data_IF_794942256350
#
_entry.id   IF_794942256350
#
_cell.length_a   1.000
_cell.length_b   1.000
_cell.length_c   1.000
_cell.angle_alpha   90.00
_cell.angle_beta   90.00
_cell.angle_gamma   90.00
#
_symmetry.space_group_name_H-M   'P 1'
#
loop_
_entity.id
_entity.type
_entity.pdbx_description
1 polymer ?
#
# COMPACT_ATOMS: atom_id res chain seq x y z
N UNK A 1 0.23 -19.97 -7.08
CA UNK A 1 -0.25 -20.13 -6.16
C UNK A 1 -1.39 -21.57 -6.54
N UNK A 2 -1.89 -22.31 -5.95
CA UNK A 2 -3.51 -23.45 -6.55
C UNK A 2 -4.34 -22.59 -4.97
N UNK A 3 -5.24 -23.03 -5.94
CA UNK A 3 -6.81 -22.49 -5.36
C UNK A 3 -6.78 -23.25 -3.64
N UNK A 4 -7.39 -22.15 -2.87
CA UNK A 4 -7.40 -23.06 -1.68
C UNK A 4 -5.69 -22.17 -0.87
N UNK A 5 -4.72 -21.67 -1.46
CA UNK A 5 -3.39 -21.34 -1.17
C UNK A 5 -3.84 -20.04 0.32
N UNK A 6 -4.51 -19.35 0.01
CA UNK A 6 -4.76 -18.15 0.75
C UNK A 6 -4.57 -16.90 0.12
N UNK A 7 -5.16 -15.82 0.43
CA UNK A 7 -5.37 -14.50 -0.37
C UNK A 7 -4.15 -14.06 -0.51
N UNK A 8 -3.87 -13.26 -1.94
CA UNK A 8 -2.97 -13.15 -2.57
C UNK A 8 -1.89 -12.21 -1.75
N UNK A 9 -2.42 -10.86 -1.02
CA UNK A 9 -1.65 -9.91 -0.47
C UNK A 9 -1.14 -11.23 1.09
N UNK A 10 -1.56 -11.79 1.24
CA UNK A 10 -1.36 -12.19 2.76
C UNK A 10 -0.37 -13.70 2.41
N UNK A 11 -0.52 -14.50 0.96
CA UNK A 11 0.94 -14.72 0.68
C UNK A 11 1.88 -14.41 0.33
N UNK A 12 1.89 -12.64 -0.60
CA UNK A 12 3.06 -11.61 -0.51
C UNK A 12 3.22 -11.52 0.45
N UNK A 13 2.78 -11.17 1.69
CA UNK A 13 3.65 -10.78 2.86
C UNK A 13 4.62 -11.86 3.36
N UNK A 14 3.67 -13.11 3.11
CA UNK A 14 4.66 -13.94 3.74
C UNK A 14 5.85 -14.35 3.10
N UNK A 15 5.60 -14.38 1.97
CA UNK A 15 6.64 -15.24 0.92
C UNK A 15 7.67 -14.41 -0.57
N UNK A 16 7.49 -13.23 -0.74
CA UNK A 16 7.45 -12.27 -1.60
C UNK A 16 7.78 -10.82 -0.69
N UNK A 17 7.89 -10.30 -0.18
CA UNK A 17 7.61 -8.93 0.58
C UNK A 17 8.92 -8.98 1.32
N UNK A 18 9.49 -8.00 1.03
CA UNK A 18 10.89 -7.37 1.66
C UNK A 18 10.82 -6.15 1.90
N UNK A 19 12.13 -5.50 2.62
CA UNK A 19 12.58 -3.80 2.37
C UNK A 19 13.37 -3.53 1.26
N UNK A 20 12.88 -2.32 0.49
CA UNK A 20 13.32 -1.68 -0.73
C UNK A 20 13.03 -2.69 -1.66
N UNK A 21 11.71 -3.64 -1.94
CA UNK A 21 10.63 -4.06 -2.86
C UNK A 21 10.17 -3.29 -3.98
N UNK A 22 10.12 -3.23 -4.56
CA UNK A 22 9.19 -2.66 -6.00
C UNK A 22 8.24 -3.38 -6.56
N UNK A 23 6.92 -3.52 -6.08
CA UNK A 23 5.99 -4.42 -6.56
C UNK A 23 4.83 -4.06 -7.42
N UNK A 24 4.36 -4.61 -8.13
CA UNK A 24 2.88 -4.11 -8.61
C UNK A 24 2.39 -5.24 -8.93
N UNK A 25 1.04 -5.08 -8.97
CA UNK A 25 0.21 -6.05 -8.67
C UNK A 25 -1.00 -5.64 -9.07
N UNK A 26 -2.30 -6.79 -10.19
CA UNK A 26 -3.04 -6.90 -10.42
C UNK A 26 -4.30 -6.11 -9.68
N UNK A 27 -4.77 -6.15 -8.04
CA UNK A 27 -5.29 -5.75 -7.25
C UNK A 27 -4.99 -4.26 -6.47
N UNK A 28 -6.11 -3.37 -6.48
CA UNK A 28 -5.93 -2.44 -5.76
C UNK A 28 -5.42 -2.40 -4.07
N UNK A 29 -5.46 -3.61 -3.24
CA UNK A 29 -5.01 -4.09 -2.29
C UNK A 29 -3.53 -3.91 -2.18
N UNK A 30 -2.70 -4.45 -3.23
CA UNK A 30 -1.17 -4.52 -3.31
C UNK A 30 -0.48 -3.35 -2.67
N UNK A 31 -0.91 -2.28 -2.11
CA UNK A 31 -0.12 -1.62 -1.21
C UNK A 31 0.31 -2.19 0.39
N UNK A 32 -0.65 -3.19 0.58
CA UNK A 32 -0.19 -4.58 1.69
C UNK A 32 0.67 -4.69 2.14
N UNK A 33 1.56 -5.07 1.15
CA UNK A 33 3.42 -4.99 0.81
C UNK A 33 4.22 -4.30 1.63
N UNK A 34 3.34 -2.92 1.67
CA UNK A 34 4.02 -1.82 2.46
C UNK A 34 4.75 -1.68 3.84
N UNK A 35 3.50 -2.99 4.54
CA UNK A 35 3.86 -3.33 5.94
C UNK A 35 5.32 -3.78 6.29
N UNK A 36 6.31 -4.31 5.08
CA UNK A 36 7.40 -4.95 5.06
C UNK A 36 8.51 -3.72 4.62
N UNK A 37 8.18 -2.72 4.22
CA UNK A 37 9.74 -1.86 4.25
C UNK A 37 9.13 -1.55 2.52
N UNK A 38 8.17 -2.65 1.49
CA UNK A 38 8.38 -2.22 0.23
C UNK A 38 7.35 -1.41 -0.50
N UNK A 39 7.60 -0.37 -1.76
CA UNK A 39 6.97 0.18 -2.50
C UNK A 39 5.84 -1.32 -3.78
N UNK A 40 4.46 -1.00 -2.64
CA UNK A 40 3.78 -2.09 -3.73
C UNK A 40 2.44 -1.12 -3.93
N UNK A 41 2.48 -1.67 -5.76
CA UNK A 41 1.94 -0.37 -6.01
C UNK A 41 1.10 -1.20 -6.85
N UNK A 42 -1.08 -1.23 -6.80
CA UNK A 42 -1.98 -1.76 -8.01
C UNK A 42 -1.92 -1.19 -9.15
N UNK A 43 -2.21 -1.97 -9.89
CA UNK A 43 -2.18 -1.51 -11.13
C UNK A 43 -3.05 -2.04 -11.94
N UNK A 44 -3.30 -2.15 -13.56
CA UNK A 44 -4.33 -2.34 -14.57
C UNK A 44 -3.53 -3.61 -14.97
N UNK A 45 -4.65 -4.82 -15.50
CA UNK A 45 -3.76 -5.73 -16.68
C UNK A 45 -2.58 -5.63 -17.55
N UNK A 46 -2.78 -4.26 -18.02
CA UNK A 46 -2.33 -3.71 -19.08
C UNK A 46 -0.69 -3.29 -18.13
N UNK A 47 -0.29 -2.66 -17.71
CA UNK A 47 0.97 -1.82 -16.78
C UNK A 47 1.51 -3.26 -16.45
N UNK A 48 1.36 -4.54 -16.04
CA UNK A 48 1.14 -6.01 -15.53
C UNK A 48 2.16 -6.61 -16.80
N UNK A 49 1.44 -6.24 -17.77
CA UNK A 49 2.15 -7.42 -19.48
C UNK A 49 3.28 -6.14 -19.87
N UNK A 50 2.85 -4.96 -19.60
CA UNK A 50 4.29 -4.12 -19.54
C UNK A 50 5.41 -4.86 -19.28
N UNK A 51 5.72 -4.87 -17.94
CA UNK A 51 7.06 -5.31 -17.02
C UNK A 51 7.15 -6.70 -17.08
N UNK A 52 6.29 -7.73 -17.47
CA UNK A 52 6.08 -8.82 -17.73
C UNK A 52 7.07 -8.96 -19.18
N UNK A 53 6.68 -8.58 -20.08
CA UNK A 53 7.55 -7.95 -21.76
C UNK A 53 8.68 -7.40 -21.61
N UNK A 54 8.89 -7.27 -20.15
CA UNK A 54 10.30 -6.28 -19.96
C UNK A 54 9.62 -4.68 -20.62
N UNK A 55 9.08 -4.36 -20.72
CA UNK A 55 8.83 -2.70 -20.88
C UNK A 55 9.29 -1.42 -20.14
N UNK A 56 9.08 -0.68 -19.65
CA UNK A 56 9.49 0.17 -18.65
C UNK A 56 8.02 0.96 -18.27
N UNK A 57 7.81 -0.13 -17.28
CA UNK A 57 6.67 0.65 -16.43
C UNK A 57 6.95 2.22 -15.85
N UNK A 58 5.70 3.06 -16.22
CA UNK A 58 5.06 4.21 -16.48
C UNK A 58 4.82 4.72 -15.13
N UNK A 59 4.94 5.10 -14.23
CA UNK A 59 4.73 6.18 -12.55
C UNK A 59 5.01 7.43 -12.46
N UNK A 60 3.26 8.23 -12.91
CA UNK A 60 3.29 9.77 -12.52
C UNK A 60 4.08 9.72 -10.63
N UNK A 61 5.28 10.57 -10.82
CA UNK A 61 6.05 10.76 -9.55
C UNK A 61 5.14 11.16 -8.64
N UNK A 62 5.23 10.41 -7.59
CA UNK A 62 3.37 10.72 -6.65
C UNK A 62 4.18 11.79 -5.55
N UNK A 63 3.02 12.50 -4.91
CA UNK A 63 3.77 13.29 -3.82
C UNK A 63 3.63 12.51 -2.81
N UNK A 64 4.14 12.78 -1.51
CA UNK A 64 4.15 12.08 -0.06
C UNK A 64 3.11 12.98 0.64
N UNK A 65 2.17 12.29 1.46
CA UNK A 65 1.72 12.57 2.56
C UNK A 65 2.16 11.45 3.71
N UNK A 66 3.06 12.99 4.86
CA UNK A 66 3.33 12.15 6.01
C UNK A 66 2.67 11.70 7.09
N UNK A 67 2.35 10.54 7.63
CA UNK A 67 1.28 10.56 8.98
C UNK A 67 2.61 9.85 10.62
N UNK A 68 2.69 11.32 10.84
CA UNK A 68 3.76 11.09 12.00
C UNK A 68 2.61 10.12 13.27
N UNK A 69 2.83 9.31 13.69
CA UNK A 69 2.35 8.56 14.70
C UNK A 69 3.37 8.91 16.26
N UNK A 70 2.55 9.15 17.27
CA UNK A 70 3.13 9.00 18.23
C UNK A 70 2.55 8.56 19.64
N UNK A 71 3.18 8.42 20.30
CA UNK A 71 2.38 7.17 21.54
C UNK A 71 2.72 5.79 21.25
N UNK A 72 1.57 5.10 22.34
CA UNK A 72 1.45 3.75 21.59
C UNK A 72 -0.11 3.46 21.45
N UNK A 73 0.12 2.19 20.93
CA UNK A 73 -1.55 1.44 20.86
C UNK A 73 -2.22 0.54 22.22
N UNK A 74 -3.13 0.92 22.79
CA UNK A 74 -3.67 0.52 24.42
C UNK A 74 -4.72 0.49 24.46
N UNK A 75 -5.28 -0.36 25.19
CA UNK A 75 -6.29 -0.86 25.70
C UNK A 75 -7.67 -1.87 24.23
N UNK A 76 -8.05 -1.41 23.56
CA UNK A 76 -9.14 -1.99 22.80
C UNK A 76 -8.49 -1.47 21.27
N UNK A 77 -7.52 -0.59 21.08
CA UNK A 77 -7.27 0.00 20.12
C UNK A 77 -6.61 -0.43 19.28
N UNK A 78 -6.35 -0.88 18.04
CA UNK A 78 -5.54 -1.51 17.29
C UNK A 78 -4.86 -0.71 15.89
N UNK A 79 -4.40 -1.24 15.23
CA UNK A 79 -3.69 -0.48 13.86
C UNK A 79 -4.39 -0.21 13.02
N UNK A 80 -5.92 -0.85 12.99
CA UNK A 80 -7.21 -1.28 11.91
C UNK A 80 -7.92 0.71 12.30
N UNK A 81 -7.49 1.15 13.68
CA UNK A 81 -8.55 2.50 14.43
C UNK A 81 -7.52 3.02 13.43
N UNK A 82 -6.30 3.29 13.72
CA UNK A 82 -5.02 4.51 12.82
C UNK A 82 -5.77 4.56 11.63
N UNK A 83 -5.54 3.37 10.07
CA UNK A 83 -6.05 3.53 9.05
C UNK A 83 -7.70 4.01 8.89
N UNK A 84 -8.71 3.68 9.89
CA UNK A 84 -9.88 4.07 9.97
C UNK A 84 -9.92 5.73 10.31
N UNK A 85 -8.75 5.86 10.89
CA UNK A 85 -8.78 7.24 11.60
C UNK A 85 -8.18 8.42 10.31
N UNK A 86 -7.19 7.92 10.01
CA UNK A 86 -6.13 8.22 8.61
C UNK A 86 -7.59 8.47 7.28
N UNK A 87 -8.35 7.50 6.76
CA UNK A 87 -9.06 7.60 6.17
C UNK A 87 -10.42 8.76 6.28
N UNK A 88 -10.78 8.70 7.47
CA UNK A 88 -11.77 9.56 8.52
C UNK A 88 -11.33 11.41 7.76
N UNK A 89 -9.95 11.60 8.16
CA UNK A 89 -9.35 13.14 7.88
C UNK A 89 -8.99 12.74 6.55
N UNK A 90 -8.43 11.96 5.71
CA UNK A 90 -8.32 12.30 4.07
C UNK A 90 -9.17 12.35 3.76
N UNK A 91 -10.74 11.47 4.16
CA UNK A 91 -11.44 11.07 3.12
C UNK A 91 -11.33 10.29 1.80
N UNK A 92 -11.84 10.13 0.88
CA UNK A 92 -11.87 9.08 0.28
C UNK A 92 -11.40 9.54 -1.49
N UNK A 93 -10.93 10.72 -0.75
CA UNK A 93 -10.35 11.56 -2.71
C UNK A 93 -9.02 12.55 -1.57
N UNK A 94 -8.15 12.44 -0.57
CA UNK A 94 -7.43 13.06 0.01
C UNK A 94 -5.73 12.42 -0.16
N UNK A 95 -6.04 10.88 -0.54
CA UNK A 95 -5.07 9.88 -0.63
C UNK A 95 -4.42 9.97 -2.20
N UNK A 96 -5.09 10.88 -2.70
CA UNK A 96 -5.13 10.62 -4.74
C UNK A 96 -3.87 10.97 -5.41
N UNK A 97 -3.04 10.57 -6.13
CA UNK A 97 -1.19 11.05 -6.61
C UNK A 97 -0.53 10.89 -5.31
N UNK A 98 -0.87 10.48 -3.98
CA UNK A 98 0.70 10.02 -2.92
C UNK A 98 0.51 8.76 -2.29
N UNK A 99 1.81 9.08 -2.15
CA UNK A 99 2.12 7.31 -1.05
C UNK A 99 1.91 8.26 0.38
N UNK A 100 1.43 7.14 1.21
CA UNK A 100 1.22 7.80 2.93
C UNK A 100 2.48 7.14 2.95
N UNK A 101 3.07 7.54 4.04
CA UNK A 101 4.29 7.61 4.74
C UNK A 101 4.02 7.17 6.22
N UNK A 102 4.14 6.47 6.74
CA UNK A 102 3.89 6.62 8.29
C UNK A 102 4.93 6.48 9.05
N UNK A 103 5.30 7.98 9.96
CA UNK A 103 6.86 7.88 10.44
C UNK A 103 6.85 8.08 11.82
N UNK A 104 7.64 8.08 12.59
CA UNK A 104 7.83 8.56 14.21
C UNK A 104 7.65 7.43 15.08
N UNK A 105 7.77 7.81 16.61
CA UNK A 105 8.22 7.40 17.58
C UNK A 105 6.88 5.90 17.59
N UNK A 106 5.58 6.38 17.20
CA UNK A 106 4.33 5.26 17.52
C UNK A 106 4.92 4.05 16.73
N UNK A 107 5.62 4.41 15.24
CA UNK A 107 5.27 3.50 14.11
C UNK A 107 5.90 1.88 15.36
N UNK A 108 7.22 1.96 15.79
CA UNK A 108 7.10 1.15 16.52
C UNK A 108 6.60 0.03 17.41
N UNK A 109 5.34 0.78 17.74
CA UNK A 109 4.49 0.38 18.79
C UNK A 109 3.80 -0.63 18.22
N UNK A 110 3.65 -0.90 16.50
CA UNK A 110 2.39 -1.70 15.75
C UNK A 110 3.12 -2.49 14.96
N UNK A 111 2.86 -3.86 14.98
CA UNK A 111 3.57 -4.97 14.88
C UNK A 111 3.48 -5.15 13.39
N UNK A 112 4.14 -5.75 12.45
CA UNK A 112 4.63 -6.38 10.89
C UNK A 112 3.37 -5.92 10.44
N UNK A 113 2.42 -6.88 10.85
CA UNK A 113 1.25 -7.67 10.59
C UNK A 113 -0.20 -6.29 11.01
N UNK A 114 0.21 -5.51 11.75
CA UNK A 114 -0.13 -4.54 11.82
C UNK A 114 -0.38 -2.96 11.16
N UNK A 115 1.38 -3.07 10.40
CA UNK A 115 1.55 -2.04 9.08
C UNK A 115 1.12 -2.32 8.11
N UNK A 116 0.41 -3.80 8.09
CA UNK A 116 -0.01 -4.57 6.86
C UNK A 116 -1.21 -3.64 6.34
N UNK A 117 -2.01 -3.42 7.63
CA UNK A 117 -3.28 -3.22 7.86
C UNK A 117 -3.55 -1.45 7.61
N UNK A 118 -2.42 -0.80 8.39
CA UNK A 118 -1.87 0.21 7.33
C UNK A 118 -2.13 0.99 6.19
N UNK A 119 -1.08 -0.21 5.73
CA UNK A 119 -0.71 0.36 4.34
C UNK A 119 -1.73 0.16 3.19
N UNK A 120 -2.89 -0.37 3.25
CA UNK A 120 -4.37 -0.62 2.74
C UNK A 120 -4.96 -0.11 1.23
N UNK A 121 -4.28 1.42 2.09
CA UNK A 121 -4.77 2.60 1.21
C UNK A 121 -3.47 3.33 0.30
N UNK A 122 -2.46 3.15 0.52
CA UNK A 122 -1.41 3.95 0.24
C UNK A 122 -1.26 4.43 -1.43
N UNK A 123 -2.26 4.28 -2.70
CA UNK A 123 -2.37 4.75 -3.56
C UNK A 123 -3.52 4.38 -3.79
N UNK A 124 -4.52 5.86 -3.88
CA UNK A 124 -6.08 6.34 -4.09
C UNK A 124 -6.18 7.07 -5.38
N UNK A 125 -5.59 6.25 -6.53
CA UNK A 125 -6.09 6.72 -7.35
C UNK A 125 -5.61 6.78 -8.81
N UNK A 126 -6.28 6.59 -10.17
CA UNK A 126 -6.26 5.68 -11.50
C UNK A 126 -5.14 5.63 -12.35
N UNK A 127 -4.18 5.19 -12.66
CA UNK A 127 -3.76 5.19 -13.86
C UNK A 127 -5.02 3.88 -15.04
N UNK A 128 -5.79 4.64 -15.11
CA UNK A 128 -6.54 4.05 -16.37
C UNK A 128 -7.52 5.23 -17.06
N UNK A 129 -6.36 5.73 -18.04
CA UNK A 129 -7.03 6.54 -19.41
C UNK A 129 -7.22 7.99 -19.21
N UNK A 130 -6.50 8.87 -18.44
CA UNK A 130 -6.87 10.30 -19.07
C UNK A 130 -5.87 10.48 -20.05
N UNK A 131 -6.45 10.59 -21.00
CA UNK A 131 -5.44 11.40 -22.63
C UNK A 131 -4.93 10.55 -23.52
N UNK A 132 -5.57 10.08 -24.20
CA UNK A 132 -5.89 9.69 -25.72
C UNK A 132 -6.52 11.40 -25.99
N UNK A 133 -5.82 11.89 -26.44
CA UNK A 133 -6.07 13.01 -27.35
C UNK A 133 -6.79 14.24 -26.29
#
# INVERSE_FOLDING_TARGET
WKPGSGIIHQIILENYAFPGLLMIGTDSHTPNGGGLGGLCIGVGGADAVDVMANIPWELKCPKVIGVNLTGSLSGWTSAKDVILKVAGILTVKGGTGAIVEYFGPGVDSISCTGEFVSCLHQLVGPKVGENLQ
#
